data_IF_638645046256
#
_entry.id   IF_638645046256
#
_cell.length_a   1.000
_cell.length_b   1.000
_cell.length_c   1.000
_cell.angle_alpha   90.00
_cell.angle_beta   90.00
_cell.angle_gamma   90.00
#
_symmetry.space_group_name_H-M   'P 1'
#
loop_
_entity.id
_entity.type
_entity.pdbx_description
1 polymer ?
#
# COMPACT_ATOMS: atom_id res chain seq x y z
N UNK A 1 14.37 21.27 -7.99
CA UNK A 1 14.53 21.76 -6.55
C UNK A 1 15.77 23.13 -6.72
N UNK A 2 17.00 22.22 -6.75
CA UNK A 2 17.91 22.84 -7.12
C UNK A 2 18.16 24.07 -7.85
N UNK A 3 17.63 23.83 -9.06
CA UNK A 3 17.74 24.23 -10.62
C UNK A 3 17.05 25.64 -9.95
N UNK A 4 15.76 25.79 -9.62
CA UNK A 4 14.92 26.86 -8.97
C UNK A 4 15.47 27.53 -8.09
N UNK A 5 16.80 27.37 -7.58
CA UNK A 5 17.72 28.10 -6.29
C UNK A 5 18.84 28.50 -7.19
N UNK A 6 19.00 28.17 -8.28
CA UNK A 6 20.00 29.06 -9.55
C UNK A 6 21.26 27.90 -9.33
N UNK A 7 20.80 27.00 -8.89
CA UNK A 7 22.29 25.70 -8.31
C UNK A 7 22.55 25.26 -10.17
N UNK A 8 23.95 24.95 -10.52
CA UNK A 8 24.24 24.39 -11.91
C UNK A 8 23.86 22.80 -11.45
N UNK A 9 23.06 22.40 -12.45
CA UNK A 9 22.49 21.03 -12.14
C UNK A 9 22.51 19.91 -13.59
N UNK A 10 23.79 19.75 -13.91
CA UNK A 10 24.12 18.49 -14.46
C UNK A 10 23.39 17.34 -14.74
N UNK A 11 22.71 16.35 -15.71
CA UNK A 11 21.90 15.33 -15.63
C UNK A 11 20.74 15.14 -15.57
N UNK A 12 20.02 14.03 -15.62
CA UNK A 12 18.83 14.16 -14.81
C UNK A 12 18.89 12.75 -13.78
N UNK A 13 18.17 13.35 -12.69
CA UNK A 13 17.89 11.60 -11.69
C UNK A 13 17.54 10.57 -12.56
N UNK A 14 18.17 9.69 -12.36
CA UNK A 14 17.93 8.23 -12.52
C UNK A 14 17.28 7.58 -11.08
N UNK A 15 16.90 6.17 -11.33
CA UNK A 15 16.76 5.21 -10.45
C UNK A 15 17.47 4.43 -10.30
N UNK A 16 17.89 4.13 -8.46
CA UNK A 16 18.88 3.58 -8.38
C UNK A 16 20.24 3.61 -8.93
N UNK A 17 20.49 4.60 -9.22
CA UNK A 17 22.09 5.58 -10.07
C UNK A 17 21.96 6.77 -9.72
N UNK A 18 23.62 7.05 -9.43
CA UNK A 18 23.55 8.62 -9.59
C UNK A 18 24.06 9.64 -11.30
N UNK A 19 22.81 9.89 -11.29
CA UNK A 19 23.32 10.21 -13.09
C UNK A 19 22.95 11.93 -12.73
N UNK A 20 22.67 12.77 -12.49
CA UNK A 20 22.57 13.88 -12.07
C UNK A 20 23.75 14.23 -10.89
N UNK A 21 24.18 15.27 -11.40
CA UNK A 21 25.34 16.43 -10.47
C UNK A 21 24.68 17.67 -10.17
N UNK A 22 24.86 18.24 -9.13
CA UNK A 22 24.79 19.59 -8.67
C UNK A 22 26.02 19.97 -8.04
N UNK A 23 26.75 21.15 -9.08
CA UNK A 23 27.79 22.09 -8.63
C UNK A 23 27.73 23.19 -7.34
N UNK A 24 28.23 23.01 -6.19
CA UNK A 24 28.19 23.95 -5.35
C UNK A 24 29.31 25.25 -5.51
N UNK A 25 28.68 26.14 -5.09
CA UNK A 25 29.44 27.66 -5.55
C UNK A 25 31.05 27.43 -4.74
N UNK A 26 31.25 26.10 -4.06
CA UNK A 26 32.80 26.16 -3.14
C UNK A 26 33.34 25.06 -4.29
N UNK A 27 33.35 24.97 -5.63
CA UNK A 27 33.48 23.88 -6.04
C UNK A 27 33.35 22.39 -5.85
N UNK A 28 32.48 21.86 -4.65
CA UNK A 28 32.18 20.33 -4.30
C UNK A 28 30.95 19.98 -5.16
N UNK A 29 31.02 19.41 -6.06
CA UNK A 29 29.79 17.90 -6.73
C UNK A 29 29.31 17.27 -5.93
N UNK A 30 27.86 17.58 -5.94
CA UNK A 30 26.97 16.45 -5.24
C UNK A 30 26.05 15.32 -6.35
N UNK A 31 26.13 14.02 -6.15
CA UNK A 31 25.95 13.39 -6.76
C UNK A 31 24.28 13.14 -6.48
N UNK A 32 23.40 13.23 -7.29
CA UNK A 32 21.84 12.99 -6.58
C UNK A 32 21.39 11.76 -7.84
N UNK A 33 20.49 10.57 -7.13
CA UNK A 33 20.02 9.47 -7.73
C UNK A 33 18.82 9.63 -6.94
N UNK A 34 17.85 8.41 -7.51
CA UNK A 34 16.65 8.31 -6.75
C UNK A 34 16.84 6.58 -6.23
N UNK A 35 16.79 6.30 -4.58
CA UNK A 35 16.72 4.97 -4.82
C UNK A 35 15.77 4.64 -3.78
N UNK A 36 14.37 3.76 -4.57
CA UNK A 36 13.36 3.54 -3.91
C UNK A 36 13.43 2.47 -2.95
N UNK A 37 12.92 2.23 -1.80
CA UNK A 37 13.18 1.23 -1.10
C UNK A 37 12.40 0.28 -0.79
N UNK A 38 12.07 -0.67 -0.77
CA UNK A 38 11.91 -2.03 -1.23
C UNK A 38 11.79 -2.80 0.14
N UNK A 39 11.12 -4.10 0.08
CA UNK A 39 10.88 -4.85 1.45
C UNK A 39 11.63 -6.46 1.10
N UNK A 40 12.00 -7.29 2.37
CA UNK A 40 12.46 -8.53 1.90
C UNK A 40 11.59 -9.67 1.47
N UNK A 41 11.13 -9.51 -0.02
CA UNK A 41 10.39 -10.02 -0.77
C UNK A 41 9.99 -11.64 -0.15
N UNK A 42 10.60 -12.47 -0.08
CA UNK A 42 10.74 -13.58 0.57
C UNK A 42 10.19 -14.08 2.17
N UNK A 43 10.19 -12.46 2.85
CA UNK A 43 9.23 -12.83 3.82
C UNK A 43 8.11 -13.24 3.67
N UNK A 44 7.49 -12.64 2.80
CA UNK A 44 5.79 -12.60 2.33
C UNK A 44 5.48 -13.77 1.42
N UNK A 45 6.24 -14.40 0.42
CA UNK A 45 6.01 -15.16 -0.40
C UNK A 45 6.62 -16.73 0.17
N UNK A 46 5.50 -17.51 -0.21
CA UNK A 46 5.37 -19.26 0.16
C UNK A 46 4.89 -19.62 1.19
N UNK A 47 3.52 -19.55 1.40
CA UNK A 47 2.56 -19.81 2.62
C UNK A 47 2.61 -21.76 2.82
N UNK A 48 2.94 -21.82 3.93
CA UNK A 48 3.34 -23.36 4.32
C UNK A 48 1.57 -23.54 4.59
N UNK A 49 1.31 -25.22 4.59
CA UNK A 49 0.23 -25.99 4.38
C UNK A 49 -0.73 -25.51 6.03
N UNK A 50 0.03 -25.03 6.88
CA UNK A 50 -0.42 -24.24 8.36
C UNK A 50 -0.93 -23.18 8.34
N UNK A 51 0.01 -22.42 7.54
CA UNK A 51 -0.23 -20.92 6.92
C UNK A 51 -1.81 -20.69 6.34
N UNK A 52 -1.75 -21.78 5.68
CA UNK A 52 -3.18 -21.74 4.66
C UNK A 52 -4.39 -22.14 5.04
N UNK A 53 -3.88 -22.90 6.39
CA UNK A 53 -5.16 -23.05 7.51
C UNK A 53 -5.89 -22.42 8.04
N UNK A 54 -4.84 -21.13 8.68
CA UNK A 54 -4.64 -19.64 9.38
C UNK A 54 -5.25 -18.81 8.66
N UNK A 55 -5.01 -18.89 6.84
CA UNK A 55 -5.79 -17.79 5.91
C UNK A 55 -7.44 -18.46 5.85
N UNK A 56 -7.35 -19.66 5.79
CA UNK A 56 -9.26 -19.88 5.88
C UNK A 56 -10.06 -19.59 7.13
N UNK A 57 -8.90 -20.48 7.89
CA UNK A 57 -10.14 -19.98 9.22
C UNK A 57 -10.03 -18.58 9.72
N UNK A 58 -9.26 -17.49 9.37
CA UNK A 58 -9.15 -16.20 10.15
C UNK A 58 -10.68 -15.73 8.94
N UNK A 59 -10.87 -15.88 6.92
CA UNK A 59 -12.10 -15.79 6.30
C UNK A 59 -13.58 -16.54 7.05
N UNK A 60 -13.24 -17.27 7.82
CA UNK A 60 -14.23 -18.10 8.31
C UNK A 60 -14.82 -17.37 9.58
N UNK A 61 -13.77 -16.86 10.41
CA UNK A 61 -14.19 -16.02 11.41
C UNK A 61 -14.81 -14.67 10.63
N UNK A 62 -14.39 -14.26 9.76
CA UNK A 62 -15.31 -12.96 9.27
C UNK A 62 -16.27 -13.66 8.78
N UNK A 63 -16.98 -14.14 8.76
CA UNK A 63 -18.27 -15.14 8.15
C UNK A 63 -18.41 -15.18 6.41
N UNK A 64 -16.82 -15.68 6.26
CA UNK A 64 -16.61 -15.70 4.78
C UNK A 64 -17.28 -15.48 4.03
N UNK A 65 -17.18 -13.91 3.55
CA UNK A 65 -17.81 -12.96 2.97
C UNK A 65 -17.11 -13.27 1.22
N UNK A 66 -18.17 -13.05 0.54
CA UNK A 66 -17.63 -13.38 -1.07
C UNK A 66 -16.00 -12.38 -1.32
N UNK A 67 -16.57 -11.02 -1.12
CA UNK A 67 -15.05 -10.24 -1.53
C UNK A 67 -14.64 -9.59 -0.16
N UNK A 68 -13.43 -9.89 0.54
CA UNK A 68 -12.48 -9.46 1.18
C UNK A 68 -11.84 -8.09 1.05
N UNK A 69 -11.83 -6.44 0.96
CA UNK A 69 -11.38 -5.29 1.28
C UNK A 69 -10.76 -5.19 2.42
N UNK A 70 -9.26 -4.86 2.50
CA UNK A 70 -7.87 -4.67 3.15
C UNK A 70 -7.30 -3.19 3.36
N UNK A 71 -7.35 -2.65 4.36
CA UNK A 71 -6.70 -1.53 5.07
C UNK A 71 -5.59 -1.88 5.87
N UNK A 72 -4.60 -1.83 5.38
CA UNK A 72 -3.46 -2.01 6.71
C UNK A 72 -2.84 -0.17 6.95
N UNK A 73 -2.57 0.22 7.72
CA UNK A 73 -1.64 1.54 7.86
C UNK A 73 -1.38 1.51 9.49
N UNK A 74 -0.96 2.55 9.89
CA UNK A 74 -0.14 2.98 11.11
C UNK A 74 -2.06 4.09 11.03
N UNK A 75 -2.29 4.82 12.02
CA UNK A 75 -3.54 5.11 12.48
C UNK A 75 -3.11 6.57 12.25
N UNK A 76 -2.43 7.03 10.83
CA UNK A 76 -2.25 8.67 10.81
C UNK A 76 -3.13 8.83 10.04
N UNK A 77 -3.47 10.54 9.69
CA UNK A 77 -4.03 11.31 9.19
C UNK A 77 -3.78 11.34 7.50
N UNK A 78 -2.71 11.56 7.71
CA UNK A 78 -1.91 10.90 6.39
C UNK A 78 -2.76 9.90 5.15
N UNK A 79 -2.94 8.74 5.96
CA UNK A 79 -3.42 7.12 5.14
C UNK A 79 -4.23 7.41 4.59
N UNK A 80 -5.22 8.11 4.71
CA UNK A 80 -7.05 8.57 3.98
C UNK A 80 -8.06 7.55 4.51
N UNK A 81 -7.52 7.15 5.77
CA UNK A 81 -8.39 5.70 6.25
C UNK A 81 -9.54 6.63 5.81
N UNK A 82 -10.08 8.25 6.60
CA UNK A 82 -11.21 7.79 6.21
C UNK A 82 -12.09 8.43 5.23
N UNK A 83 -11.81 8.91 4.40
CA UNK A 83 -11.71 8.79 2.64
C UNK A 83 -12.16 7.60 1.91
N UNK A 84 -11.47 6.19 2.78
CA UNK A 84 -11.45 4.79 2.83
C UNK A 84 -12.61 4.63 2.82
N UNK A 85 -12.86 4.63 4.44
CA UNK A 85 -14.15 3.90 4.64
C UNK A 85 -15.64 5.25 4.42
N UNK A 86 -15.06 6.57 3.78
CA UNK A 86 -16.52 7.47 3.28
C UNK A 86 -16.99 6.51 1.51
N UNK A 87 -15.41 6.75 0.92
CA UNK A 87 -15.85 5.74 -0.11
C UNK A 87 -17.06 4.15 -0.12
N UNK A 88 -16.09 3.40 0.89
CA UNK A 88 -17.25 2.09 1.13
C UNK A 88 -18.57 2.29 1.71
N UNK A 89 -18.93 3.71 2.48
CA UNK A 89 -19.94 3.51 3.01
C UNK A 89 -21.04 4.35 1.29
N UNK A 90 -20.30 4.90 1.05
CA UNK A 90 -21.44 5.41 -0.56
C UNK A 90 -21.70 4.54 -1.68
N UNK A 91 -20.70 3.48 -1.25
CA UNK A 91 -20.73 2.24 -2.31
C UNK A 91 -22.21 1.49 -1.77
N UNK A 92 -21.76 1.04 -0.58
CA UNK A 92 -23.03 0.68 0.29
C UNK A 92 -24.23 1.45 0.31
N UNK A 93 -24.26 2.50 0.10
CA UNK A 93 -25.64 3.16 -0.15
C UNK A 93 -25.95 3.34 -1.18
N UNK A 94 -25.54 3.19 -2.04
CA UNK A 94 -25.73 3.31 -3.24
C UNK A 94 -26.79 1.91 -4.24
N UNK A 95 -26.27 0.59 -3.16
CA UNK A 95 -26.55 -0.60 -3.56
C UNK A 95 -25.17 -1.03 -4.62
N UNK A 96 -23.83 -0.76 -4.87
CA UNK A 96 -23.39 -0.66 -5.62
C UNK A 96 -22.05 -1.70 -5.36
N UNK A 97 -22.29 -2.08 -3.81
CA UNK A 97 -21.66 -2.93 -2.65
C UNK A 97 -23.17 -3.66 -2.00
N UNK A 98 -23.09 -4.95 -2.06
CA UNK A 98 -23.79 -5.83 -1.42
C UNK A 98 -23.50 -6.26 -0.41
N UNK A 99 -23.81 -5.41 1.35
CA UNK A 99 -22.98 -5.70 2.73
C UNK A 99 -23.13 -7.39 2.95
N UNK A 100 -24.18 -8.05 2.54
CA UNK A 100 -23.93 -9.32 2.24
C UNK A 100 -23.09 -9.94 1.93
N UNK A 101 -22.61 -9.60 0.80
CA UNK A 101 -20.88 -10.25 0.06
C UNK A 101 -19.55 -9.22 0.37
N UNK A 102 -19.81 -8.26 0.82
CA UNK A 102 -18.18 -7.48 1.07
C UNK A 102 -18.09 -7.42 2.21
N UNK A 103 -17.11 -7.46 2.40
CA UNK A 103 -16.86 -7.20 4.53
C UNK A 103 -15.00 -6.34 4.31
N UNK A 104 -14.99 -5.19 4.61
CA UNK A 104 -13.94 -4.57 4.72
C UNK A 104 -13.17 -4.38 5.93
N UNK A 105 -11.68 -4.89 5.88
CA UNK A 105 -11.21 -5.00 7.31
C UNK A 105 -9.88 -3.84 7.19
N UNK A 106 -10.30 -3.37 8.41
CA UNK A 106 -8.86 -2.26 8.54
C UNK A 106 -7.98 -2.18 9.58
N UNK A 107 -7.13 -2.44 9.62
CA UNK A 107 -5.88 -2.51 10.59
C UNK A 107 -5.48 -1.25 10.82
N UNK A 108 -5.27 -0.68 12.01
CA UNK A 108 -5.13 0.50 12.25
C UNK A 108 -4.04 0.56 13.21
N UNK A 109 -2.50 0.24 13.46
CA UNK A 109 -2.07 0.33 14.29
C UNK A 109 -1.44 1.34 15.01
N UNK A 110 -1.23 1.74 16.42
CA UNK A 110 -0.96 2.41 17.37
C UNK A 110 0.13 3.20 16.57
N UNK A 111 -0.20 4.78 16.32
CA UNK A 111 1.01 6.22 16.27
C UNK A 111 0.33 6.86 17.20
N UNK A 112 2.03 7.34 17.40
CA UNK A 112 2.07 8.81 18.19
C UNK A 112 0.41 9.28 19.21
N UNK A 113 0.58 8.62 19.66
CA UNK A 113 -1.01 8.67 20.84
C UNK A 113 -1.61 9.94 21.34
N UNK A 114 -0.26 10.70 21.68
CA UNK A 114 -0.20 11.25 22.69
C UNK A 114 -0.42 12.86 22.06
N UNK A 115 -0.76 13.00 20.76
CA UNK A 115 -0.84 14.18 20.25
C UNK A 115 -2.11 14.57 19.69
N UNK A 116 -3.03 15.28 19.71
CA UNK A 116 -4.26 15.81 20.03
C UNK A 116 -4.94 15.37 18.86
N UNK A 117 -4.66 15.71 17.54
CA UNK A 117 -4.76 14.97 16.00
C UNK A 117 -4.71 14.13 15.78
N UNK A 118 -3.32 13.18 16.24
CA UNK A 118 -4.34 11.85 16.07
C UNK A 118 -5.33 10.99 17.39
N UNK A 119 -5.86 11.61 18.18
CA UNK A 119 -6.83 11.27 18.63
C UNK A 119 -7.97 11.78 18.13
N UNK A 120 -7.84 12.71 18.02
CA UNK A 120 -9.16 13.28 16.82
C UNK A 120 -9.57 12.60 15.48
N UNK A 121 -8.55 12.00 14.98
CA UNK A 121 -8.59 11.09 13.87
C UNK A 121 -9.16 9.99 14.22
N UNK A 122 -8.51 9.14 15.16
CA UNK A 122 -8.77 8.06 15.89
C UNK A 122 -10.29 8.01 16.26
N UNK A 123 -10.92 9.21 16.70
CA UNK A 123 -12.26 9.31 17.38
C UNK A 123 -13.03 9.38 16.11
N UNK A 124 -12.80 10.24 14.89
CA UNK A 124 -13.34 10.16 13.40
C UNK A 124 -13.70 8.49 13.05
N UNK A 125 -12.28 8.24 13.07
CA UNK A 125 -12.55 6.76 12.19
C UNK A 125 -13.42 5.82 12.95
N UNK A 126 -13.24 5.80 14.53
CA UNK A 126 -14.04 4.97 15.16
C UNK A 126 -15.62 5.13 15.33
N UNK A 127 -16.00 6.23 14.85
CA UNK A 127 -17.48 6.77 14.73
C UNK A 127 -17.77 6.60 13.54
N UNK A 128 -17.30 6.56 12.18
CA UNK A 128 -17.33 6.23 10.90
C UNK A 128 -17.45 4.77 10.81
N UNK A 129 -16.92 3.99 11.66
CA UNK A 129 -16.93 2.35 11.38
C UNK A 129 -18.19 1.94 12.23
N UNK A 130 -18.50 2.80 13.60
CA UNK A 130 -19.67 2.31 14.09
C UNK A 130 -21.36 3.10 13.66
N UNK A 131 -20.79 3.82 12.68
CA UNK A 131 -21.88 4.16 11.89
C UNK A 131 -22.37 3.56 10.56
N UNK A 132 -21.27 2.90 10.06
CA UNK A 132 -21.29 1.91 8.47
C UNK A 132 -21.80 1.03 9.15
N UNK A 133 -21.28 -0.03 10.23
CA UNK A 133 -21.84 -1.35 10.68
C UNK A 133 -23.45 -1.01 11.76
N UNK A 134 -23.63 0.12 11.98
CA UNK A 134 -25.13 0.46 12.67
C UNK A 134 -26.31 0.57 11.43
N UNK A 135 -25.54 1.07 10.12
CA UNK A 135 -26.77 1.26 9.01
C UNK A 135 -26.42 -0.78 8.54
N UNK A 136 -25.65 -0.96 8.18
CA UNK A 136 -25.20 -2.28 7.01
C UNK A 136 -25.01 -3.25 7.79
N UNK A 137 -24.33 -3.61 8.77
CA UNK A 137 -24.26 -4.62 9.73
C UNK A 137 -25.70 -5.51 10.27
N UNK A 138 -25.78 -6.96 10.09
CA UNK A 138 -25.98 -7.88 10.63
C UNK A 138 -25.73 -8.26 12.07
N UNK A 139 -26.61 -9.07 12.83
CA UNK A 139 -25.97 -9.51 14.33
C UNK A 139 -25.21 -10.68 14.05
N UNK A 140 -24.45 -10.45 14.49
CA UNK A 140 -22.91 -11.44 14.09
C UNK A 140 -22.17 -10.92 12.75
N UNK A 141 -22.98 -10.32 12.02
CA UNK A 141 -21.69 -9.88 10.87
C UNK A 141 -21.57 -8.84 10.61
N UNK A 142 -20.34 -7.76 11.29
CA UNK A 142 -20.05 -6.25 10.95
C UNK A 142 -19.32 -6.82 9.24
N UNK A 143 -20.34 -5.25 8.73
CA UNK A 143 -19.33 -4.90 7.33
C UNK A 143 -18.03 -4.41 7.48
N UNK A 144 -17.53 -4.16 8.29
CA UNK A 144 -16.65 -2.92 8.90
C UNK A 144 -15.75 -3.69 10.26
N UNK A 145 -14.91 -4.65 9.98
CA UNK A 145 -14.02 -5.08 10.80
C UNK A 145 -12.96 -4.10 11.21
N UNK A 146 -12.83 -3.46 12.02
CA UNK A 146 -11.45 -2.23 12.61
C UNK A 146 -10.88 -2.87 13.58
N UNK A 147 -9.88 -3.44 13.80
CA UNK A 147 -8.86 -3.35 14.85
C UNK A 147 -7.67 -2.49 15.19
N UNK A 148 -7.90 -1.81 16.11
CA UNK A 148 -6.81 -0.62 16.59
C UNK A 148 -5.86 -1.36 17.68
N UNK A 149 -5.04 -2.11 16.78
CA UNK A 149 -3.87 -2.73 17.77
C UNK A 149 -2.24 -3.31 16.63
N UNK A 150 -1.62 -3.26 17.22
CA UNK A 150 -0.52 -4.03 16.24
C UNK A 150 -0.85 -5.79 16.14
N UNK A 151 -0.45 -5.73 15.19
CA UNK A 151 -0.63 -7.28 14.49
C UNK A 151 0.85 -8.29 14.27
N UNK A 152 1.12 -9.22 15.09
CA UNK A 152 2.25 -9.95 14.33
C UNK A 152 2.31 -10.24 12.74
N UNK A 153 3.56 -10.41 12.85
CA UNK A 153 3.95 -10.67 11.18
C UNK A 153 3.32 -11.49 10.26
N UNK A 154 3.17 -12.90 11.31
CA UNK A 154 3.10 -13.86 10.66
C UNK A 154 0.95 -13.89 10.27
N UNK A 155 0.26 -13.05 11.21
CA UNK A 155 -0.73 -12.96 11.54
C UNK A 155 -1.46 -12.17 9.99
N UNK A 156 -0.69 -11.05 9.92
CA UNK A 156 -0.34 -9.71 9.30
C UNK A 156 -0.43 -10.46 7.46
N UNK A 157 0.55 -11.42 7.41
CA UNK A 157 0.64 -12.22 6.26
C UNK A 157 -0.71 -13.11 5.89
N UNK A 158 -1.60 -13.73 6.78
CA UNK A 158 -2.38 -14.38 6.75
C UNK A 158 -3.61 -13.25 6.27
N UNK A 159 -3.62 -11.83 6.55
CA UNK A 159 -4.46 -11.04 6.75
C UNK A 159 -4.48 -10.33 4.97
N UNK A 160 -3.22 -10.00 4.45
CA UNK A 160 -2.91 -10.34 3.14
C UNK A 160 -3.43 -11.33 2.06
N UNK A 161 -2.89 -12.22 2.65
CA UNK A 161 -3.41 -13.65 1.54
C UNK A 161 -4.75 -14.08 1.41
N UNK A 162 -5.52 -13.67 2.50
CA UNK A 162 -7.27 -13.66 2.71
C UNK A 162 -7.88 -12.74 1.80
N UNK A 163 -7.29 -11.34 1.55
CA UNK A 163 -8.25 -10.34 1.03
C UNK A 163 -7.95 -10.23 -0.61
N UNK A 164 -8.96 -9.83 -1.00
CA UNK A 164 -8.83 -9.99 -2.34
C UNK A 164 -8.93 -8.84 -2.97
N UNK A 165 -8.97 -7.46 -2.15
CA UNK A 165 -8.52 -6.16 -2.62
C UNK A 165 -7.82 -5.39 -1.57
N UNK A 166 -6.63 -5.03 -1.95
CA UNK A 166 -6.01 -4.31 -0.98
C UNK A 166 -6.33 -2.87 -1.05
N UNK A 167 -6.72 -1.86 -0.41
CA UNK A 167 -7.18 -0.25 -0.16
C UNK A 167 -6.10 0.52 -0.22
N UNK A 168 -5.35 1.12 -0.77
CA UNK A 168 -4.03 1.71 0.24
C UNK A 168 -4.23 3.48 -0.79
N UNK A 169 -4.70 4.32 0.43
CA UNK A 169 -5.26 5.55 0.04
C UNK A 169 -4.42 6.70 0.65
N UNK A 170 -3.50 6.45 1.03
CA UNK A 170 -2.79 7.88 1.44
C UNK A 170 -2.49 8.98 0.72
N UNK A 171 -2.87 10.57 1.07
CA UNK A 171 -2.89 11.54 1.17
C UNK A 171 -1.22 11.89 0.08
N UNK A 172 -0.47 11.30 0.78
CA UNK A 172 1.22 11.47 0.36
C UNK A 172 1.77 10.23 1.01
N UNK A 173 2.96 9.66 0.60
CA UNK A 173 3.32 8.26 1.02
C UNK A 173 5.14 8.46 0.12
N UNK A 174 6.02 8.74 0.87
CA UNK A 174 7.56 8.59 0.08
C UNK A 174 7.68 7.22 -0.70
N UNK A 175 6.69 6.24 0.10
CA UNK A 175 6.95 4.54 -0.86
C UNK A 175 5.73 3.81 -0.50
N UNK A 176 5.37 3.40 0.82
CA UNK A 176 4.01 2.83 0.93
C UNK A 176 4.41 0.96 0.65
N UNK A 177 5.26 1.02 1.82
CA UNK A 177 5.47 -0.47 1.65
C UNK A 177 4.56 -1.81 2.45
N UNK A 178 3.66 -1.70 2.47
CA UNK A 178 2.39 -2.42 2.77
C UNK A 178 1.22 -2.45 1.45
N UNK A 179 1.74 -1.57 0.45
CA UNK A 179 1.05 -1.64 -0.90
C UNK A 179 2.41 -3.39 -1.27
N UNK A 180 3.64 -3.22 -1.31
CA UNK A 180 4.61 -4.23 -2.09
C UNK A 180 4.42 -5.38 -1.13
N UNK A 181 4.20 -5.20 0.25
CA UNK A 181 4.20 -6.34 1.29
C UNK A 181 2.46 -7.61 0.82
N UNK A 182 1.83 -6.73 0.23
CA UNK A 182 0.28 -7.02 -0.10
C UNK A 182 0.67 -7.94 -1.37
N UNK A 183 1.38 -7.33 -2.54
CA UNK A 183 1.86 -8.10 -3.47
C UNK A 183 2.89 -9.24 -3.49
N UNK A 184 4.15 -8.96 -2.65
CA UNK A 184 4.53 -10.39 -2.33
C UNK A 184 3.87 -11.42 -1.61
N UNK A 185 2.49 -11.62 -0.96
CA UNK A 185 1.56 -12.49 -0.34
C UNK A 185 1.11 -13.19 -1.85
N UNK A 186 1.51 -12.57 -2.84
CA UNK A 186 -0.04 -13.19 -3.78
C UNK A 186 1.12 -13.66 -5.04
N UNK A 187 1.92 -14.48 -4.63
CA UNK A 187 2.64 -15.30 -5.73
C UNK A 187 2.12 -15.84 -6.49
N UNK A 188 0.82 -16.61 -6.80
CA UNK A 188 -0.57 -17.38 -7.34
C UNK A 188 -0.89 -16.22 -8.65
N UNK A 189 -1.03 -15.27 -8.29
CA UNK A 189 -1.29 -14.20 -9.15
C UNK A 189 -2.83 -13.72 -8.73
N UNK A 190 -3.25 -14.20 -7.60
CA UNK A 190 -4.54 -14.15 -6.64
C UNK A 190 -4.97 -12.54 -6.38
N UNK A 191 -5.65 -11.98 -5.91
CA UNK A 191 -6.05 -10.33 -5.61
C UNK A 191 -6.11 -9.58 -6.70
N UNK A 192 -6.38 -7.86 -5.92
CA UNK A 192 -5.89 -7.07 -6.46
C UNK A 192 -5.37 -5.72 -5.86
N UNK A 193 -5.00 -4.58 -6.31
CA UNK A 193 -4.13 -3.50 -5.45
C UNK A 193 -4.88 -2.39 -6.18
N UNK A 194 -5.81 -1.38 -5.00
CA UNK A 194 -6.02 -0.25 -5.36
C UNK A 194 -5.11 0.81 -4.91
N UNK A 195 -4.66 1.92 -5.45
CA UNK A 195 -3.00 2.38 -4.85
C UNK A 195 -3.76 3.58 -5.48
N UNK A 196 -3.03 4.62 -4.24
CA UNK A 196 -3.60 5.72 -4.10
C UNK A 196 -2.05 6.75 -5.43
N UNK A 197 -2.32 7.70 -6.47
CA UNK A 197 -1.12 7.84 -7.21
C UNK A 197 -0.53 8.59 -6.60
N UNK A 198 -0.28 8.92 -5.22
CA UNK A 198 0.59 10.01 -4.29
C UNK A 198 1.32 9.05 -3.75
N UNK A 199 1.35 7.82 -3.38
CA UNK A 199 2.35 6.78 -2.78
C UNK A 199 3.45 6.62 -4.06
N UNK A 200 4.82 6.68 -3.46
CA UNK A 200 5.92 6.53 -4.44
C UNK A 200 5.87 4.92 -5.00
N UNK A 201 5.12 4.00 -4.34
CA UNK A 201 5.13 2.60 -5.19
C UNK A 201 4.20 2.55 -6.13
N UNK A 202 3.86 3.90 -6.30
CA UNK A 202 2.54 4.01 -7.68
C UNK A 202 3.45 3.93 -8.80
N UNK A 203 4.88 4.11 -9.09
CA UNK A 203 5.90 3.91 -9.42
C UNK A 203 6.21 3.09 -10.40
N UNK A 204 6.42 2.10 -9.43
CA UNK A 204 6.67 0.76 -9.50
C UNK A 204 5.57 -0.33 -9.53
N UNK A 205 4.90 0.06 -9.14
CA UNK A 205 3.20 -1.50 -9.20
C UNK A 205 2.49 -0.29 -10.01
N UNK A 206 2.67 -0.36 -11.20
CA UNK A 206 1.72 0.50 -12.37
C UNK A 206 0.55 -0.58 -12.49
N UNK A 207 0.62 -1.73 -12.75
CA UNK A 207 -0.64 -2.73 -12.68
C UNK A 207 -1.77 -2.28 -11.79
N UNK A 208 -1.30 -1.79 -10.47
CA UNK A 208 -2.60 -1.06 -9.76
C UNK A 208 -3.68 -0.49 -10.21
N UNK A 209 -4.67 -0.52 -9.20
CA UNK A 209 -5.80 0.37 -9.97
C UNK A 209 -5.75 1.81 -9.18
N UNK A 210 -5.07 3.05 -9.63
CA UNK A 210 -4.95 3.99 -9.03
C UNK A 210 -5.95 4.68 -8.83
N UNK A 211 -5.83 5.55 -8.09
CA UNK A 211 -6.76 6.11 -7.27
C UNK A 211 -6.21 8.08 -6.82
N UNK A 212 -7.24 8.99 -6.91
CA UNK A 212 -6.89 10.04 -6.11
C UNK A 212 -7.52 10.19 -4.63
N UNK A 213 -6.94 10.04 -3.67
CA UNK A 213 -7.40 9.66 -2.49
C UNK A 213 -8.07 11.14 -1.93
N UNK A 214 -7.91 12.23 -2.34
CA UNK A 214 -8.54 13.23 -2.41
C UNK A 214 -9.86 13.74 -3.10
N UNK A 215 -10.16 12.40 -3.70
CA UNK A 215 -11.61 12.52 -4.70
C UNK A 215 -12.07 11.05 -4.16
N UNK A 216 -13.48 11.34 -3.83
CA UNK A 216 -13.97 9.78 -3.31
C UNK A 216 -14.70 9.36 -4.17
N UNK A 217 -14.67 10.10 -5.67
CA UNK A 217 -15.65 9.12 -6.32
C UNK A 217 -14.19 8.48 -7.22
N UNK A 218 -13.20 9.13 -7.27
CA UNK A 218 -11.73 8.30 -7.79
C UNK A 218 -11.30 6.93 -6.96
N UNK A 219 -11.87 7.36 -5.63
CA UNK A 219 -11.15 5.77 -5.34
C UNK A 219 -12.79 5.02 -5.25
N UNK A 220 -13.98 5.27 -5.12
CA UNK A 220 -14.79 4.05 -5.51
C UNK A 220 -14.91 3.96 -6.75
N UNK A 221 -14.59 4.57 -7.87
CA UNK A 221 -14.13 3.73 -9.27
C UNK A 221 -13.37 2.42 -9.27
N UNK A 222 -12.11 3.24 -9.00
CA UNK A 222 -10.77 2.43 -8.64
C UNK A 222 -11.23 0.69 -7.62
N UNK A 223 -12.29 1.14 -6.73
CA UNK A 223 -12.58 -0.13 -5.99
C UNK A 223 -13.65 -1.06 -6.87
N UNK A 224 -14.20 -0.49 -7.40
CA UNK A 224 -15.40 -1.39 -8.28
C UNK A 224 -14.86 -1.48 -9.23
N UNK A 225 -13.64 -1.34 -9.85
CA UNK A 225 -13.34 -1.83 -11.37
C UNK A 225 -12.68 -2.98 -10.91
N UNK A 226 -11.48 -2.96 -9.49
CA UNK A 226 -10.79 -3.85 -9.39
C UNK A 226 -11.55 -5.01 -8.62
N UNK A 227 -12.68 -4.96 -8.40
CA UNK A 227 -13.83 -5.65 -7.68
C UNK A 227 -14.55 -6.44 -8.66
N UNK A 228 -14.90 -5.73 -10.13
CA UNK A 228 -15.36 -6.48 -11.03
C UNK A 228 -14.74 -6.83 -12.31
N UNK A 229 -13.53 -6.58 -11.77
CA UNK A 229 -12.30 -7.56 -12.81
C UNK A 229 -12.08 -9.00 -12.38
N UNK A 230 -11.64 -8.62 -10.70
CA UNK A 230 -11.81 -10.28 -10.52
C UNK A 230 -13.04 -11.28 -10.79
N UNK A 231 -13.82 -10.91 -11.06
CA UNK A 231 -15.44 -11.45 -11.35
C UNK A 231 -15.02 -11.49 -12.81
N UNK A 232 -15.03 -10.72 -13.66
CA UNK A 232 -15.03 -10.35 -15.22
C UNK A 232 -14.16 -11.15 -16.34
N UNK A 233 -12.96 -10.55 -15.32
CA UNK A 233 -11.65 -10.76 -16.62
C UNK A 233 -10.73 -11.40 -15.30
N UNK A 234 -10.53 -12.74 -14.97
CA UNK A 234 -9.85 -13.52 -13.84
C UNK A 234 -8.03 -13.44 -14.43
N UNK A 235 -8.01 -14.34 -15.57
CA UNK A 235 -6.54 -14.14 -16.21
C UNK A 235 -5.94 -13.22 -16.45
N UNK A 236 -6.64 -11.79 -16.68
CA UNK A 236 -5.97 -10.41 -16.83
C UNK A 236 -5.95 -9.84 -15.48
N UNK A 237 -6.41 -10.40 -14.40
CA UNK A 237 -6.08 -9.94 -12.92
C UNK A 237 -4.99 -10.70 -12.43
N UNK A 238 -4.91 -12.07 -12.77
CA UNK A 238 -3.18 -12.94 -12.33
C UNK A 238 -2.33 -11.98 -12.89
N UNK A 239 -2.68 -11.60 -14.24
CA UNK A 239 -1.56 -11.03 -15.00
C UNK A 239 -1.00 -9.93 -14.24
N UNK A 240 -1.76 -9.03 -14.06
CA UNK A 240 -1.26 -7.86 -13.07
C UNK A 240 -0.30 -8.02 -12.06
N UNK A 241 -1.06 -8.91 -11.32
CA UNK A 241 -0.87 -9.02 -10.15
C UNK A 241 0.79 -9.94 -10.05
N UNK A 242 0.80 -10.68 -11.12
CA UNK A 242 2.14 -11.63 -11.50
C UNK A 242 2.73 -10.69 -11.84
N UNK A 243 2.89 -9.74 -13.16
CA UNK A 243 3.71 -8.89 -12.62
C UNK A 243 4.39 -7.82 -11.65
N UNK A 244 2.97 -7.35 -11.18
CA UNK A 244 3.49 -6.61 -9.79
C UNK A 244 4.79 -7.72 -8.99
N UNK A 245 4.18 -8.67 -8.89
CA UNK A 245 4.88 -9.68 -7.93
C UNK A 245 5.71 -9.90 -8.44
N UNK A 246 6.53 -10.24 -9.82
CA UNK A 246 8.04 -9.97 -10.34
C UNK A 246 8.85 -8.65 -10.35
N UNK A 247 8.17 -7.71 -10.05
CA UNK A 247 8.87 -6.44 -9.78
C UNK A 247 9.05 -6.28 -8.47
N UNK A 248 8.10 -6.37 -7.22
CA UNK A 248 8.32 -6.53 -6.20
C UNK A 248 9.79 -7.50 -5.68
N UNK A 249 9.51 -8.70 -6.17
CA UNK A 249 10.56 -9.78 -5.87
C UNK A 249 12.04 -9.17 -6.34
N UNK A 250 12.05 -9.07 -7.75
CA UNK A 250 13.60 -8.42 -8.31
C UNK A 250 13.91 -7.37 -7.78
N UNK A 251 13.11 -5.93 -7.25
CA UNK A 251 13.08 -5.13 -6.66
C UNK A 251 13.32 -5.13 -5.20
N UNK A 252 13.72 -5.70 -4.70
CA UNK A 252 13.34 -6.21 -3.13
C UNK A 252 14.72 -5.35 -2.60
N UNK A 253 14.71 -5.68 -1.17
CA UNK A 253 15.69 -4.48 0.05
C UNK A 253 17.05 -4.85 -0.26
N UNK A 254 17.72 -6.06 -0.91
CA UNK A 254 18.98 -6.32 -1.28
C UNK A 254 19.31 -5.64 -2.64
N UNK A 255 18.62 -5.94 -3.24
CA UNK A 255 19.18 -4.92 -4.42
C UNK A 255 18.97 -4.18 -4.14
N UNK A 256 17.93 -3.05 -3.68
CA UNK A 256 18.10 -1.38 -2.86
C UNK A 256 19.38 -1.18 -2.29
N UNK A 257 19.19 -1.87 -1.27
CA UNK A 257 21.02 -1.65 -0.59
C UNK A 257 22.16 -2.08 -1.23
N UNK A 258 21.93 -2.68 -2.31
CA UNK A 258 23.58 -2.82 -2.89
C UNK A 258 23.74 -1.21 -4.14
N UNK A 259 22.62 -1.69 -5.03
CA UNK A 259 22.80 0.10 -5.69
C UNK A 259 23.01 1.10 -4.59
N UNK A 260 22.30 1.36 -3.15
CA UNK A 260 22.36 2.48 -2.87
C UNK A 260 24.28 2.50 -2.33
N UNK A 261 24.72 0.60 -1.86
CA UNK A 261 25.79 1.26 -1.18
C UNK A 261 26.59 1.40 -2.36
N UNK A 262 26.92 0.95 -3.26
CA UNK A 262 27.28 0.74 -4.76
C UNK A 262 27.93 2.59 -4.83
N UNK A 263 26.45 3.23 -5.26
CA UNK A 263 26.79 4.59 -5.33
C UNK A 263 27.70 5.15 -4.56
N UNK A 264 27.35 5.02 -3.24
CA UNK A 264 28.13 5.86 -2.10
C UNK A 264 29.62 4.75 -2.36
N UNK A 265 29.99 4.55 -2.35
CA UNK A 265 31.42 3.66 -2.48
C UNK A 265 31.79 4.51 -3.59
N UNK A 266 31.39 4.49 -4.82
CA UNK A 266 31.97 5.36 -6.25
C UNK A 266 32.25 6.47 -5.90
N UNK A 267 31.57 7.50 -5.20
CA UNK A 267 31.05 8.85 -4.90
C UNK A 267 32.65 9.03 -3.79
N UNK A 268 32.79 8.14 -3.00
CA UNK A 268 34.20 8.21 -2.31
C UNK A 268 35.20 7.94 -2.80
N UNK A 269 35.65 6.88 -3.87
CA UNK A 269 36.73 6.58 -4.76
C UNK A 269 37.01 8.03 -5.65
N UNK A 270 35.84 8.26 -5.55
CA UNK A 270 36.28 9.72 -7.01
C UNK A 270 36.61 11.24 -6.03
N UNK A 271 36.27 11.26 -4.81
CA UNK A 271 36.35 11.97 -3.69
C UNK A 271 38.29 12.17 -3.29
N UNK A 272 38.71 10.89 -2.94
CA UNK A 272 39.83 10.26 -3.33
C UNK A 272 41.11 10.49 -4.18
N UNK A 273 40.51 10.39 -5.26
CA UNK A 273 41.67 10.45 -6.24
C UNK A 273 41.64 12.14 -7.13
N UNK A 274 40.34 12.90 -6.36
CA UNK A 274 40.56 14.13 -6.82
C UNK A 274 41.81 14.95 -5.51
#
# INVERSE_FOLDING_TARGET
LARRQGLDVEGEASTREVTAHIRLPQGRTIGVGAFPISIAAKDFAAFTGEEKGDVAKLREELGSPRRIILGVDRLDYTKGILQRLTAFEELLDTGALDPEEVTLVQLATPSRERLDHYKATRSKVEEAVGRINGRFARVGHPVVHYQHRGVAKSLLRCYYRMADVMLVTPFKDGMNLVAKEYVACHDDGSGALVLSEFAGAADELNQAYLCNPFDIESVKAALLNALKALDDAPSTMTQRMLTMHQQVTEHDVQLWSQSFLGCLRQAEAQEAGA
#
